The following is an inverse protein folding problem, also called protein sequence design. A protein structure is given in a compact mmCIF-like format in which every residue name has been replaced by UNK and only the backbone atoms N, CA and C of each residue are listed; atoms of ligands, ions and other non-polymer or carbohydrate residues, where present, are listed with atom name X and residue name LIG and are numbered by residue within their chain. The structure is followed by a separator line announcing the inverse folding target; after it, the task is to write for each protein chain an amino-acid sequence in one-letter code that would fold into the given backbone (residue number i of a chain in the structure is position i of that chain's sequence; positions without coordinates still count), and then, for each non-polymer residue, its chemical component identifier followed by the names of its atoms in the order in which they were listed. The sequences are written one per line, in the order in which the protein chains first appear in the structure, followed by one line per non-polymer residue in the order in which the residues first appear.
data_IF_075610376092
#
_entry.id   IF_075610376092
#
_cell.length_a   1.000
_cell.length_b   1.000
_cell.length_c   1.000
_cell.angle_alpha   90.00
_cell.angle_beta   90.00
_cell.angle_gamma   90.00
#
_symmetry.space_group_name_H-M   'P 1'
#
loop_
_entity.id
_entity.type
_entity.pdbx_description
1 polymer ?
#
# COMPACT_ATOMS: atom_id res chain seq x y z
N UNK A 1 -40.34 -28.30 20.93
CA UNK A 1 -39.91 -29.28 21.89
C UNK A 1 -39.18 -28.52 22.73
N UNK A 2 -39.37 -28.95 24.08
CA UNK A 2 -38.57 -28.11 24.91
C UNK A 2 -37.21 -29.07 25.23
N UNK A 3 -36.39 -28.53 25.57
CA UNK A 3 -34.91 -29.23 26.30
C UNK A 3 -33.83 -28.08 26.98
N UNK A 4 -32.93 -28.73 27.50
CA UNK A 4 -32.37 -28.06 28.61
C UNK A 4 -31.20 -27.90 28.10
N UNK A 5 -30.51 -27.05 28.26
CA UNK A 5 -29.41 -26.62 27.47
C UNK A 5 -28.60 -26.08 28.52
N UNK A 6 -26.99 -26.66 28.57
CA UNK A 6 -25.59 -26.57 29.54
C UNK A 6 -25.42 -25.04 28.90
N UNK A 7 -24.75 -24.17 29.60
CA UNK A 7 -24.44 -23.26 30.20
C UNK A 7 -22.61 -23.10 29.58
N UNK A 8 -22.04 -24.21 30.27
CA UNK A 8 -20.83 -24.66 30.10
C UNK A 8 -20.10 -25.20 28.92
N UNK A 9 -21.06 -26.50 28.59
CA UNK A 9 -20.67 -26.99 26.95
C UNK A 9 -21.77 -27.37 26.30
N UNK A 10 -22.49 -26.70 26.81
CA UNK A 10 -24.02 -26.51 25.24
C UNK A 10 -24.51 -28.35 25.30
N UNK A 11 -24.59 -29.16 26.26
CA UNK A 11 -25.45 -30.30 25.63
C UNK A 11 -26.66 -30.32 26.07
N UNK A 12 -27.17 -30.63 25.13
CA UNK A 12 -28.74 -30.48 25.41
C UNK A 12 -29.82 -31.89 25.77
N UNK A 13 -30.09 -31.65 26.61
CA UNK A 13 -31.24 -33.09 27.25
C UNK A 13 -33.18 -32.30 27.10
N UNK A 14 -33.24 -33.29 26.18
CA UNK A 14 -35.02 -33.22 26.05
C UNK A 14 -35.42 -33.56 27.11
N UNK A 15 -36.83 -32.94 27.92
CA UNK A 15 -37.49 -33.37 28.50
C UNK A 15 -38.28 -34.18 27.81
N UNK A 16 -38.48 -35.68 28.26
CA UNK A 16 -39.69 -36.21 27.92
C UNK A 16 -41.00 -35.76 28.27
N UNK A 17 -41.96 -36.14 27.74
CA UNK A 17 -43.29 -35.33 28.13
C UNK A 17 -44.01 -35.69 29.42
N UNK A 18 -44.45 -34.54 30.07
CA UNK A 18 -45.64 -34.52 31.09
C UNK A 18 -45.08 -35.26 32.78
N UNK A 19 -43.80 -34.39 33.38
CA UNK A 19 -43.32 -34.47 34.58
C UNK A 19 -42.91 -32.97 35.32
N UNK A 20 -43.72 -32.64 36.25
CA UNK A 20 -43.31 -31.30 36.93
C UNK A 20 -42.06 -30.58 37.19
N UNK A 21 -42.02 -29.33 36.89
CA UNK A 21 -40.32 -29.34 36.87
C UNK A 21 -39.30 -28.82 37.93
N UNK A 22 -39.75 -29.63 39.37
CA UNK A 22 -39.11 -30.04 40.40
C UNK A 22 -38.54 -30.96 41.06
N UNK A 23 -37.99 -31.98 40.11
CA UNK A 23 -36.87 -32.91 40.50
C UNK A 23 -36.40 -33.62 39.72
N UNK A 24 -35.73 -32.20 38.47
CA UNK A 24 -35.10 -32.64 37.45
C UNK A 24 -33.36 -32.00 38.45
N UNK A 25 -32.39 -32.70 38.57
CA UNK A 25 -31.16 -32.73 39.12
C UNK A 25 -30.39 -31.41 38.35
N UNK A 26 -30.40 -29.60 38.69
CA UNK A 26 -29.89 -28.91 38.49
C UNK A 26 -28.58 -28.28 37.75
N UNK A 27 -27.54 -29.72 37.56
CA UNK A 27 -25.95 -29.62 37.59
C UNK A 27 -26.18 -30.51 36.40
N UNK A 28 -25.40 -30.49 34.78
CA UNK A 28 -24.75 -31.02 34.19
C UNK A 28 -23.69 -32.08 34.96
N UNK A 29 -23.63 -32.68 34.16
CA UNK A 29 -22.37 -33.96 34.64
C UNK A 29 -20.71 -33.12 34.32
N UNK A 30 -20.80 -31.92 33.78
CA UNK A 30 -19.27 -30.68 33.84
C UNK A 30 -19.51 -30.10 34.41
N UNK A 31 -20.44 -29.76 35.31
CA UNK A 31 -20.81 -29.15 37.03
C UNK A 31 -21.39 -27.83 36.23
N UNK A 32 -22.06 -27.90 35.23
CA UNK A 32 -22.85 -26.39 34.74
C UNK A 32 -24.18 -26.60 35.11
N UNK A 33 -24.89 -25.41 34.76
CA UNK A 33 -26.25 -25.06 35.44
C UNK A 33 -26.71 -25.10 33.87
N UNK A 34 -28.11 -25.75 34.03
CA UNK A 34 -29.33 -26.10 32.71
C UNK A 34 -29.84 -24.85 32.75
N UNK A 35 -30.46 -24.54 31.65
CA UNK A 35 -31.32 -24.11 31.34
C UNK A 35 -32.20 -24.16 30.26
N UNK A 36 -33.72 -23.59 30.88
CA UNK A 36 -35.06 -24.40 29.89
C UNK A 36 -34.59 -23.54 28.89
N UNK A 37 -35.22 -23.91 28.05
CA UNK A 37 -35.61 -23.26 26.14
C UNK A 37 -36.61 -23.79 25.76
N UNK A 38 -37.60 -23.33 25.36
CA UNK A 38 -38.96 -23.43 25.06
C UNK A 38 -38.72 -22.89 23.23
N UNK A 39 -38.93 -23.76 22.47
CA UNK A 39 -38.71 -23.60 20.81
C UNK A 39 -40.09 -23.12 20.45
N UNK A 40 -40.75 -22.35 21.29
CA UNK A 40 -41.78 -21.31 20.67
C UNK A 40 -41.93 -20.20 20.06
N UNK A 41 -40.64 -19.65 20.04
CA UNK A 41 -40.29 -18.49 19.54
C UNK A 41 -38.50 -18.31 19.14
N UNK A 42 -38.14 -18.01 17.88
CA UNK A 42 -37.09 -17.89 17.34
C UNK A 42 -36.98 -18.54 15.70
N UNK A 43 -37.64 -18.62 14.93
CA UNK A 43 -37.00 -19.81 14.00
C UNK A 43 -36.93 -18.64 12.82
N UNK A 44 -36.00 -17.77 12.64
CA UNK A 44 -35.08 -16.79 12.29
C UNK A 44 -34.07 -16.26 12.30
N UNK A 45 -32.99 -17.20 13.47
CA UNK A 45 -31.58 -17.16 13.50
C UNK A 45 -30.73 -18.23 13.43
N UNK A 46 -31.59 -19.42 13.10
CA UNK A 46 -30.69 -20.67 13.02
C UNK A 46 -30.30 -21.01 11.26
N UNK A 47 -30.62 -19.66 10.12
CA UNK A 47 -30.23 -20.29 9.12
C UNK A 47 -29.44 -18.98 8.35
N UNK A 48 -28.30 -18.64 9.45
CA UNK A 48 -26.97 -17.98 9.00
C UNK A 48 -25.79 -18.21 9.54
N UNK A 49 -26.12 -19.44 10.77
CA UNK A 49 -24.86 -19.85 10.85
C UNK A 49 -23.89 -21.45 10.43
N UNK A 50 -24.10 -21.69 8.95
CA UNK A 50 -23.71 -22.14 8.40
C UNK A 50 -22.43 -21.75 7.44
N UNK A 51 -22.29 -20.70 7.77
CA UNK A 51 -21.10 -19.83 6.91
C UNK A 51 -20.28 -19.09 6.87
N UNK A 52 -19.96 -19.63 8.70
CA UNK A 52 -18.85 -18.40 9.12
C UNK A 52 -17.71 -19.23 8.07
N UNK A 53 -16.70 -18.41 7.31
CA UNK A 53 -15.98 -18.95 6.43
C UNK A 53 -14.72 -19.87 7.24
N UNK A 54 -14.64 -20.82 6.97
CA UNK A 54 -13.56 -21.74 7.82
C UNK A 54 -12.06 -21.28 7.26
N UNK A 55 -10.86 -20.58 7.61
CA UNK A 55 -9.68 -20.42 7.32
C UNK A 55 -8.87 -21.87 7.65
N UNK A 56 -8.29 -22.68 6.52
CA UNK A 56 -7.44 -23.94 6.93
C UNK A 56 -6.13 -23.44 7.10
N UNK A 57 -5.72 -23.97 7.97
CA UNK A 57 -4.35 -23.66 8.51
C UNK A 57 -2.82 -24.22 7.28
N UNK A 58 -2.49 -23.29 6.80
CA UNK A 58 -1.17 -23.93 5.89
C UNK A 58 -0.37 -24.64 5.99
N UNK A 59 -0.19 -25.03 7.20
CA UNK A 59 0.55 -25.63 8.04
C UNK A 59 0.73 -27.17 8.46
N UNK A 60 -0.74 -26.74 8.75
CA UNK A 60 -1.44 -28.78 9.73
C UNK A 60 -2.78 -29.07 8.90
N UNK A 61 -3.44 -28.00 7.96
CA UNK A 61 -4.65 -28.14 6.99
C UNK A 61 -5.95 -28.10 8.09
N UNK A 62 -5.34 -27.74 9.45
CA UNK A 62 -6.87 -27.66 10.41
C UNK A 62 -7.51 -26.37 10.29
N UNK A 63 -9.27 -26.92 10.10
CA UNK A 63 -10.19 -25.85 9.71
C UNK A 63 -10.08 -25.07 10.90
N UNK A 64 -9.91 -23.81 11.18
CA UNK A 64 -9.95 -22.69 11.78
C UNK A 64 -11.01 -21.63 11.82
N UNK A 65 -11.54 -21.27 12.37
CA UNK A 65 -12.89 -19.82 12.94
C UNK A 65 -12.46 -18.77 11.53
N UNK A 66 -12.64 -18.36 10.70
CA UNK A 66 -11.67 -16.89 9.98
C UNK A 66 -11.26 -15.79 10.67
N UNK A 67 -11.54 -15.35 12.06
CA UNK A 67 -11.64 -14.41 12.91
C UNK A 67 -10.54 -15.24 13.44
N UNK A 68 -9.65 -16.37 13.63
CA UNK A 68 -8.71 -17.10 14.64
C UNK A 68 -7.39 -16.68 14.05
N UNK A 69 -6.61 -15.82 15.23
CA UNK A 69 -5.28 -15.12 14.83
C UNK A 69 -4.13 -16.34 15.05
N UNK A 70 -4.64 -17.75 15.40
CA UNK A 70 -3.78 -18.27 15.77
C UNK A 70 -4.56 -20.04 15.41
N UNK A 71 -3.58 -20.81 14.69
CA UNK A 71 -4.18 -22.39 14.76
C UNK A 71 -4.55 -23.22 15.86
N UNK A 72 -5.63 -23.22 16.25
CA UNK A 72 -6.27 -23.99 17.41
C UNK A 72 -5.75 -25.42 17.47
N UNK A 73 -5.09 -25.77 16.45
CA UNK A 73 -4.04 -27.39 16.32
C UNK A 73 -2.82 -26.98 16.70
N UNK A 74 -2.06 -26.04 16.23
CA UNK A 74 -0.94 -26.40 16.11
C UNK A 74 0.45 -25.07 16.70
N UNK A 75 -0.91 -23.87 16.55
CA UNK A 75 -0.54 -22.64 17.63
C UNK A 75 -0.01 -21.79 16.80
N UNK A 76 0.41 -22.16 15.25
CA UNK A 76 0.79 -20.98 14.45
C UNK A 76 0.02 -20.16 13.77
N UNK A 77 0.54 -18.86 13.58
CA UNK A 77 -0.79 -17.42 12.97
C UNK A 77 -0.72 -17.83 11.74
N UNK A 78 -2.91 -17.75 11.43
CA UNK A 78 -3.01 -17.81 11.11
C UNK A 78 -3.06 -16.55 10.06
N UNK A 79 -3.60 -15.40 10.91
CA UNK A 79 -3.67 -13.75 9.98
C UNK A 79 -2.23 -13.17 9.30
N UNK A 80 -2.19 -13.51 8.28
CA UNK A 80 -1.43 -12.58 7.01
C UNK A 80 -1.63 -11.44 7.50
N UNK A 81 -0.07 -10.97 8.28
CA UNK A 81 0.14 -9.47 8.27
C UNK A 81 0.21 -8.84 7.26
N UNK A 82 -0.15 -7.49 6.76
CA UNK A 82 -0.66 -6.85 6.07
C UNK A 82 0.48 -6.87 4.66
N UNK A 83 1.95 -7.02 5.05
CA UNK A 83 3.26 -6.98 4.61
C UNK A 83 3.30 -8.51 3.92
N UNK A 84 2.48 -9.42 4.24
CA UNK A 84 2.67 -10.80 3.57
C UNK A 84 1.64 -10.30 2.35
N UNK A 85 0.32 -10.05 2.81
CA UNK A 85 -0.43 -10.18 1.75
C UNK A 85 0.15 -9.13 0.51
N UNK A 86 0.60 -8.04 0.95
CA UNK A 86 1.71 -6.68 -0.32
C UNK A 86 2.60 -7.63 -1.08
N UNK A 87 3.69 -8.52 -0.15
CA UNK A 87 4.12 -9.12 -0.68
C UNK A 87 3.71 -10.13 -2.29
N UNK A 88 2.69 -10.57 -1.70
CA UNK A 88 2.00 -11.70 -2.43
C UNK A 88 1.41 -11.48 -3.63
N UNK A 89 1.22 -10.10 -3.97
CA UNK A 89 0.44 -8.97 -4.59
C UNK A 89 1.78 -8.40 -5.77
N UNK A 90 2.54 -8.24 -5.33
CA UNK A 90 4.27 -7.69 -6.03
C UNK A 90 4.79 -8.44 -7.03
N UNK A 91 4.79 -8.54 -8.49
CA UNK A 91 5.39 -8.86 -8.99
C UNK A 91 6.78 -8.35 -9.49
N UNK A 92 7.87 -8.64 -9.25
CA UNK A 92 9.31 -7.90 -9.08
C UNK A 92 9.34 -7.69 -10.32
N UNK A 93 9.40 -8.46 -11.11
CA UNK A 93 10.03 -8.74 -12.68
C UNK A 93 8.85 -7.21 -13.61
N UNK A 94 7.79 -7.34 -12.98
CA UNK A 94 6.53 -6.58 -13.97
C UNK A 94 7.47 -5.23 -13.43
N UNK A 95 7.87 -4.84 -12.04
CA UNK A 95 8.16 -3.52 -11.52
C UNK A 95 9.66 -3.21 -12.28
N UNK A 96 10.16 -4.39 -12.56
CA UNK A 96 11.83 -4.08 -13.18
C UNK A 96 11.23 -3.44 -14.70
N UNK A 97 10.30 -3.94 -14.96
CA UNK A 97 10.08 -3.77 -16.97
C UNK A 97 9.61 -2.26 -16.85
N UNK A 98 8.75 -2.15 -15.89
CA UNK A 98 7.74 -1.05 -15.94
C UNK A 98 9.02 0.71 -15.22
N UNK A 99 9.79 0.02 -15.03
CA UNK A 99 10.95 0.81 -14.28
C UNK A 99 12.26 1.09 -15.15
N UNK A 100 12.24 0.52 -16.41
CA UNK A 100 12.90 0.51 -17.94
C UNK A 100 12.28 1.40 -18.86
N UNK A 101 10.64 1.46 -18.44
CA UNK A 101 9.83 2.20 -19.44
C UNK A 101 9.67 3.44 -18.97
N UNK A 102 9.77 3.72 -17.76
CA UNK A 102 10.03 4.80 -16.87
C UNK A 102 10.97 5.73 -16.93
N UNK A 103 11.87 5.13 -17.50
CA UNK A 103 13.47 5.66 -17.68
C UNK A 103 13.55 6.56 -18.80
N UNK A 104 13.00 5.54 -20.15
CA UNK A 104 13.06 5.72 -21.63
C UNK A 104 11.48 7.30 -21.40
N UNK A 105 10.67 7.03 -21.20
CA UNK A 105 9.57 7.88 -20.50
C UNK A 105 10.04 9.53 -19.83
N UNK A 106 10.96 9.33 -19.13
CA UNK A 106 11.68 10.18 -18.44
C UNK A 106 12.67 11.14 -19.74
N UNK A 107 13.27 10.60 -20.21
CA UNK A 107 14.30 11.24 -21.13
C UNK A 107 13.83 11.71 -22.13
N UNK A 108 12.49 11.29 -22.56
CA UNK A 108 11.48 11.42 -23.93
C UNK A 108 11.29 13.05 -23.52
N UNK A 109 10.60 12.77 -22.50
CA UNK A 109 9.94 13.83 -21.42
C UNK A 109 10.53 14.91 -21.05
N UNK A 110 11.92 14.72 -20.74
CA UNK A 110 12.53 15.84 -20.72
C UNK A 110 12.99 16.48 -21.74
N UNK A 111 12.91 16.06 -22.98
CA UNK A 111 13.61 17.06 -24.19
C UNK A 111 11.87 17.49 -24.92
N UNK A 112 11.24 16.39 -24.88
CA UNK A 112 9.30 17.19 -25.55
C UNK A 112 8.58 18.30 -24.72
N UNK A 113 9.10 17.79 -22.89
CA UNK A 113 8.39 19.02 -22.37
C UNK A 113 9.57 20.45 -21.88
N UNK A 114 11.16 20.35 -22.21
CA UNK A 114 12.03 21.50 -22.21
C UNK A 114 11.50 22.28 -23.16
N UNK A 115 10.66 22.35 -24.05
CA UNK A 115 10.59 22.58 -25.35
C UNK A 115 9.48 23.77 -25.11
N UNK A 116 8.61 23.33 -24.39
CA UNK A 116 7.29 23.45 -23.81
C UNK A 116 7.92 24.61 -22.96
N UNK A 117 8.62 24.37 -22.00
CA UNK A 117 8.63 25.11 -21.02
C UNK A 117 9.73 26.40 -21.70
N UNK A 118 10.35 26.23 -22.56
CA UNK A 118 11.44 27.60 -22.83
C UNK A 118 10.17 28.77 -23.64
N UNK A 119 9.32 28.09 -23.84
CA UNK A 119 7.80 28.64 -24.39
C UNK A 119 7.00 29.24 -23.65
N UNK A 120 6.88 28.93 -22.52
CA UNK A 120 5.31 28.82 -21.31
C UNK A 120 5.95 29.52 -20.16
N UNK A 121 6.98 29.63 -19.91
CA UNK A 121 7.30 30.43 -19.03
C UNK A 121 6.99 29.43 -17.30
N UNK A 122 6.92 28.07 -17.78
CA UNK A 122 6.28 27.63 -16.52
C UNK A 122 7.27 27.63 -15.27
N UNK A 123 7.15 27.40 -14.10
CA UNK A 123 7.82 27.35 -12.94
C UNK A 123 8.51 26.05 -13.39
N UNK A 124 10.01 25.77 -12.78
CA UNK A 124 10.61 24.95 -13.16
C UNK A 124 10.02 23.56 -12.19
N UNK A 125 9.93 24.14 -10.96
CA UNK A 125 8.99 23.05 -10.10
C UNK A 125 7.90 22.18 -10.60
N UNK A 126 7.69 23.10 -11.42
CA UNK A 126 6.08 22.17 -11.40
C UNK A 126 6.25 21.36 -13.38
N UNK A 127 7.05 21.87 -13.47
CA UNK A 127 7.84 20.97 -14.97
C UNK A 127 8.60 20.02 -14.71
N UNK A 128 9.17 19.70 -13.32
CA UNK A 128 9.73 18.72 -12.74
C UNK A 128 8.69 17.69 -12.32
N UNK A 129 7.54 18.27 -11.52
CA UNK A 129 6.77 17.67 -10.88
C UNK A 129 5.69 16.86 -12.43
N UNK A 130 5.32 17.51 -13.03
CA UNK A 130 4.91 16.77 -14.29
C UNK A 130 5.55 16.03 -15.12
N UNK A 131 6.77 16.01 -15.42
CA UNK A 131 7.85 15.11 -15.64
C UNK A 131 7.75 13.56 -15.11
N UNK A 132 7.85 13.91 -13.62
CA UNK A 132 7.79 12.98 -12.49
C UNK A 132 6.47 12.20 -12.90
N UNK A 133 5.37 12.61 -12.73
CA UNK A 133 3.84 12.47 -12.71
C UNK A 133 3.31 11.23 -14.04
N UNK A 134 4.29 12.08 -15.38
CA UNK A 134 4.48 11.38 -16.27
C UNK A 134 5.22 9.89 -16.35
N UNK A 135 5.97 9.75 -15.81
CA UNK A 135 7.34 8.82 -15.63
C UNK A 135 6.20 7.42 -14.80
N UNK A 136 6.03 8.06 -13.94
CA UNK A 136 5.08 7.29 -12.89
C UNK A 136 3.91 6.50 -13.49
N UNK A 137 2.91 7.38 -14.55
CA UNK A 137 1.79 6.84 -15.22
C UNK A 137 2.54 5.86 -16.15
N UNK A 138 3.30 6.01 -17.09
CA UNK A 138 3.62 5.35 -18.03
C UNK A 138 4.17 3.83 -17.62
N UNK A 139 4.85 3.76 -16.37
CA UNK A 139 5.56 2.96 -16.03
C UNK A 139 4.48 2.06 -15.27
N UNK A 140 4.07 2.95 -14.41
CA UNK A 140 2.31 2.16 -13.45
C UNK A 140 1.79 1.30 -14.90
N UNK A 141 1.32 1.82 -15.76
CA UNK A 141 0.66 1.44 -16.71
C UNK A 141 1.17 0.03 -17.59
N UNK A 142 2.62 0.07 -17.90
CA UNK A 142 3.54 -1.15 -18.23
C UNK A 142 3.72 -2.20 -16.82
N UNK A 143 4.25 -2.31 -15.80
CA UNK A 143 3.14 -2.37 -14.87
C UNK A 143 2.14 -3.31 -14.71
N UNK A 144 1.34 -2.77 -14.75
CA UNK A 144 0.00 -3.47 -14.77
C UNK A 144 -0.61 -4.50 -15.97
N UNK A 145 0.20 -3.69 -16.71
CA UNK A 145 -0.18 -5.12 -18.12
C UNK A 145 0.55 -5.81 -17.86
N UNK A 146 1.99 -5.88 -17.22
CA UNK A 146 2.54 -7.29 -17.42
C UNK A 146 2.42 -8.20 -16.03
N UNK A 147 2.06 -7.52 -15.14
CA UNK A 147 1.84 -7.85 -13.66
C UNK A 147 0.96 -7.85 -13.28
N UNK A 148 -0.19 -7.39 -13.32
CA UNK A 148 -1.20 -7.52 -12.62
C UNK A 148 -2.39 -8.36 -13.25
N UNK A 149 -3.15 -8.63 -12.55
CA UNK A 149 -3.94 -9.60 -12.32
C UNK A 149 -5.70 -9.05 -12.51
N UNK A 150 -6.03 -8.65 -10.82
CA UNK A 150 -6.78 -7.73 -10.83
C UNK A 150 -6.19 -6.44 -10.99
N UNK A 151 -7.31 -5.08 -10.89
CA UNK A 151 -7.25 -3.88 -10.78
C UNK A 151 -6.69 -3.46 -9.32
N UNK A 152 -6.79 -3.71 -8.13
CA UNK A 152 -6.04 -3.86 -7.03
C UNK A 152 -4.46 -4.50 -6.82
N UNK A 153 -4.18 -5.81 -7.85
CA UNK A 153 -2.52 -5.61 -7.64
C UNK A 153 -1.78 -5.25 -8.75
N UNK A 154 -3.04 -4.13 -9.84
CA UNK A 154 -2.46 -3.22 -10.72
C UNK A 154 -2.05 -2.14 -10.32
N UNK A 155 -3.23 -1.81 -9.13
CA UNK A 155 -2.60 -0.60 -8.59
C UNK A 155 -1.45 -0.56 -7.24
N UNK A 156 -1.49 -1.77 -6.38
CA UNK A 156 0.22 -1.98 -5.32
C UNK A 156 1.35 -1.85 -6.45
N UNK A 157 1.24 -2.38 -7.65
CA UNK A 157 2.51 -2.97 -8.42
C UNK A 157 2.64 -1.10 -8.95
N UNK A 158 1.85 -0.31 -9.25
CA UNK A 158 2.04 0.70 -9.97
C UNK A 158 2.73 1.79 -8.60
N UNK A 159 2.46 1.64 -7.55
CA UNK A 159 2.13 2.30 -6.56
C UNK A 159 3.61 2.01 -5.94
N UNK A 160 4.24 0.35 -5.68
CA UNK A 160 5.77 0.24 -5.41
C UNK A 160 6.61 0.26 -6.42
N UNK A 161 6.32 0.49 -7.36
CA UNK A 161 7.20 0.86 -8.84
C UNK A 161 7.33 2.23 -8.56
N UNK A 162 6.35 3.38 -8.27
CA UNK A 162 6.65 4.62 -7.81
C UNK A 162 7.33 4.88 -6.58
N UNK A 163 7.11 4.08 -5.95
CA UNK A 163 8.30 4.13 -4.29
C UNK A 163 9.70 3.43 -4.71
N UNK A 164 10.02 2.48 -5.33
CA UNK A 164 11.34 2.14 -6.38
C UNK A 164 11.83 3.35 -6.64
N UNK A 165 11.62 3.87 -7.75
CA UNK A 165 11.65 4.86 -9.08
C UNK A 165 12.00 6.25 -8.03
N UNK A 166 11.50 6.93 -7.33
CA UNK A 166 11.42 7.99 -6.15
C UNK A 166 12.83 7.70 -5.06
N UNK A 167 12.98 6.63 -5.04
CA UNK A 167 14.34 5.96 -4.43
C UNK A 167 15.50 5.84 -4.96
N UNK A 168 15.01 5.61 -6.07
CA UNK A 168 16.63 5.30 -7.14
C UNK A 168 16.89 6.73 -7.07
N UNK A 169 15.95 8.09 -8.17
CA UNK A 169 16.46 8.86 -8.46
C UNK A 169 17.14 10.04 -6.94
N UNK A 170 16.10 9.50 -5.78
CA UNK A 170 17.12 10.43 -4.34
C UNK A 170 18.47 10.20 -4.14
N UNK A 171 18.69 9.06 -4.66
CA UNK A 171 19.99 8.15 -4.34
C UNK A 171 20.52 8.69 -5.05
N UNK A 172 20.34 8.85 -6.39
CA UNK A 172 21.44 9.61 -7.79
C UNK A 172 21.47 10.92 -7.67
N UNK A 173 20.03 12.26 -7.41
CA UNK A 173 20.50 13.22 -6.97
C UNK A 173 21.32 13.28 -5.68
N UNK A 174 21.06 12.71 -4.91
CA UNK A 174 22.00 12.96 -3.43
C UNK A 174 23.14 12.49 -4.10
N UNK A 175 23.96 11.74 -5.05
CA UNK A 175 25.19 10.99 -5.12
C UNK A 175 26.07 12.85 -5.99
N UNK A 176 25.10 13.04 -6.99
CA UNK A 176 25.66 13.86 -7.83
C UNK A 176 25.61 15.13 -6.83
N UNK A 177 24.74 15.79 -5.75
CA UNK A 177 24.65 16.66 -4.82
C UNK A 177 26.20 16.54 -3.73
N UNK A 178 26.34 15.42 -3.96
CA UNK A 178 27.45 15.09 -2.35
C UNK A 178 28.85 15.14 -3.61
N UNK A 179 28.87 14.64 -4.96
CA UNK A 179 30.34 14.82 -5.87
C UNK A 179 30.15 16.36 -6.09
N UNK A 180 29.26 16.97 -6.35
CA UNK A 180 29.34 18.23 -6.73
C UNK A 180 29.44 19.18 -5.66
N UNK A 181 29.77 19.16 -4.62
CA UNK A 181 29.72 19.48 -3.26
C UNK A 181 31.10 19.15 -2.99
N UNK A 182 31.68 18.32 -3.02
CA UNK A 182 33.28 17.44 -2.47
C UNK A 182 34.01 18.38 -3.90
N UNK A 183 33.76 18.49 -5.19
CA UNK A 183 34.33 19.39 -6.27
C UNK A 183 34.81 20.52 -5.79
N UNK A 184 33.27 21.23 -5.51
CA UNK A 184 33.63 22.82 -5.36
C UNK A 184 34.61 22.90 -3.68
N UNK A 185 34.12 22.70 -3.01
CA UNK A 185 35.20 22.30 -1.96
C UNK A 185 36.18 21.84 -2.34
N UNK A 186 37.10 21.07 -2.60
CA UNK A 186 38.62 21.54 -3.38
C UNK A 186 38.45 22.12 -3.96
N UNK A 187 37.92 22.45 -5.22
CA UNK A 187 38.15 23.77 -5.64
C UNK A 187 38.66 25.00 -5.27
N UNK A 188 37.78 25.39 -3.79
CA UNK A 188 37.32 26.43 -3.47
C UNK A 188 38.84 26.62 -2.49
N UNK A 189 39.46 25.06 -1.80
CA UNK A 189 40.86 25.29 -1.29
C UNK A 189 41.71 25.10 -2.30
N UNK A 190 41.70 24.76 -3.51
CA UNK A 190 43.45 24.95 -4.16
C UNK A 190 43.24 26.50 -5.01
N UNK A 191 42.46 27.44 -4.98
CA UNK A 191 42.19 28.69 -5.25
C UNK A 191 42.15 29.94 -4.39
N UNK A 192 42.35 29.46 -2.77
CA UNK A 192 41.99 30.30 -1.94
C UNK A 192 42.97 31.28 -1.82
N UNK A 193 43.90 30.64 -2.15
CA UNK A 193 45.59 31.50 -2.23
C UNK A 193 45.58 32.75 -3.52
N UNK A 194 45.05 32.24 -4.49
CA UNK A 194 44.75 33.10 -6.01
C UNK A 194 43.52 34.51 -6.19
N UNK A 195 42.95 34.14 -4.66
CA UNK A 195 41.55 34.91 -4.52
C UNK A 195 41.78 36.32 -3.98
N UNK A 196 42.72 36.35 -3.39
CA UNK A 196 43.11 38.20 -2.67
C UNK A 196 43.85 39.28 -3.57
N UNK A 197 43.14 38.39 -5.17
CA UNK A 197 43.29 40.33 -5.97
C UNK A 197 42.11 40.52 -6.82
N UNK A 198 41.07 39.61 -6.84
CA UNK A 198 39.94 39.65 -8.04
C UNK A 198 38.96 40.66 -6.92
N UNK A 199 38.18 41.94 -7.52
CA UNK A 199 37.41 42.67 -7.24
C UNK A 199 35.74 42.10 -6.95
N UNK A 200 35.85 42.02 -5.87
CA UNK A 200 34.53 41.38 -5.24
C UNK A 200 33.45 41.97 -6.11
N UNK A 201 32.93 40.93 -7.03
CA UNK A 201 31.86 41.17 -7.79
C UNK A 201 30.99 39.68 -8.03
N UNK A 202 30.92 38.58 -7.62
CA UNK A 202 29.89 37.85 -7.32
C UNK A 202 29.49 37.62 -5.98
N UNK A 203 29.12 38.65 -5.90
CA UNK A 203 27.87 38.23 -4.05
C UNK A 203 27.08 37.65 -5.49
N UNK A 204 27.31 35.82 -4.41
CA UNK A 204 26.56 35.00 -4.66
C UNK A 204 25.18 35.87 -3.85
N UNK A 205 24.22 36.04 -4.62
CA UNK A 205 22.66 36.83 -4.73
C UNK A 205 22.08 35.45 -3.38
N UNK A 206 22.24 34.68 -2.23
CA UNK A 206 21.89 34.38 -1.01
C UNK A 206 21.36 35.62 -0.33
N UNK A 207 20.32 36.75 -0.95
CA UNK A 207 19.71 37.65 -0.42
C UNK A 207 18.72 37.70 -1.43
N UNK A 208 17.60 36.87 -0.85
CA UNK A 208 16.23 37.30 -0.60
C UNK A 208 15.49 36.43 0.23
N UNK A 209 15.31 37.59 1.77
CA UNK A 209 14.11 37.08 2.82
C UNK A 209 12.89 36.79 1.95
N UNK A 210 12.87 35.40 1.76
CA UNK A 210 11.87 34.65 0.54
C UNK A 210 11.03 34.71 2.00
N UNK A 211 9.68 35.38 1.23
CA UNK A 211 8.83 35.87 2.74
C UNK A 211 8.57 34.40 3.22
N UNK A 212 7.94 34.32 4.52
CA UNK A 212 7.91 32.98 5.12
C UNK A 212 6.81 32.18 4.33
N UNK A 213 5.82 32.74 3.66
CA UNK A 213 5.09 32.27 2.69
C UNK A 213 5.18 31.64 1.89
N UNK A 214 6.40 31.76 0.95
CA UNK A 214 6.95 31.64 -0.39
C UNK A 214 7.73 30.37 -0.03
N UNK A 215 8.60 29.96 1.37
CA UNK A 215 8.88 28.83 1.91
C UNK A 215 7.91 27.99 1.99
N UNK A 216 6.88 28.08 2.79
CA UNK A 216 5.92 27.41 3.02
C UNK A 216 4.80 26.93 1.68
N UNK A 217 4.87 27.27 0.52
CA UNK A 217 4.18 27.61 -0.64
C UNK A 217 4.99 26.31 -1.62
N UNK A 218 6.59 26.62 -1.49
CA UNK A 218 7.48 25.60 -1.81
C UNK A 218 7.63 23.99 -1.23
N UNK A 219 7.21 24.28 0.11
CA UNK A 219 7.21 22.72 0.75
C UNK A 219 5.74 22.18 0.25
N UNK A 220 4.75 22.64 0.44
CA UNK A 220 3.57 22.77 -0.26
C UNK A 220 3.49 21.99 -1.69
N UNK A 221 3.89 22.84 -2.34
CA UNK A 221 3.90 21.86 -3.81
C UNK A 221 4.50 20.70 -3.88
N UNK A 222 6.12 21.02 -3.08
CA UNK A 222 6.72 19.61 -3.23
C UNK A 222 5.78 17.96 -2.67
N UNK A 223 5.00 18.42 -1.40
CA UNK A 223 4.30 17.46 -0.91
C UNK A 223 3.20 17.01 -2.17
N UNK A 224 2.28 18.14 -2.38
CA UNK A 224 1.16 17.51 -3.82
C UNK A 224 2.22 16.70 -4.98
N UNK A 225 3.39 17.28 -5.17
CA UNK A 225 3.79 16.79 -6.60
C UNK A 225 3.99 15.12 -5.74
N UNK A 226 5.11 14.79 -4.90
CA UNK A 226 5.08 13.79 -4.22
C UNK A 226 3.58 12.86 -4.76
N UNK A 227 2.70 12.84 -3.82
CA UNK A 227 1.64 12.20 -3.24
C UNK A 227 1.02 12.18 -4.99
N UNK A 228 1.32 12.96 -5.76
CA UNK A 228 0.46 12.63 -7.14
C UNK A 228 1.63 12.00 -7.84
N UNK A 229 2.85 11.92 -7.50
CA UNK A 229 3.43 10.68 -8.01
C UNK A 229 2.62 9.15 -7.57
N UNK A 230 2.53 9.08 -6.32
CA UNK A 230 2.35 7.82 -5.89
C UNK A 230 0.79 7.55 -6.33
N UNK A 231 -0.08 8.88 -6.61
CA UNK A 231 -1.42 8.46 -6.86
C UNK A 231 -1.75 8.00 -8.48
N UNK A 232 -0.71 9.20 -9.42
CA UNK A 232 -0.96 8.73 -10.89
C UNK A 232 0.11 6.90 -11.04
N UNK A 233 1.39 6.98 -10.31
CA UNK A 233 1.44 5.16 -10.09
C UNK A 233 0.60 4.31 -10.02
N UNK A 234 -0.06 4.17 -9.20
CA UNK A 234 -1.40 3.54 -8.60
C UNK A 234 -2.19 3.50 -9.88
N UNK A 235 -2.94 4.61 -10.10
CA UNK A 235 -3.45 4.67 -11.57
C UNK A 235 -3.00 4.00 -12.77
N UNK A 236 -1.84 4.64 -13.23
CA UNK A 236 -0.98 3.63 -13.78
C UNK A 236 -1.37 2.29 -13.95
N UNK A 237 -1.33 1.76 -12.98
CA UNK A 237 -0.86 0.67 -12.85
C UNK A 237 -2.34 -0.58 -12.85
N UNK A 238 -3.23 0.23 -12.16
CA UNK A 238 -4.79 -0.08 -12.46
C UNK A 238 -5.25 -0.21 -14.01
N UNK A 239 -4.93 1.31 -14.22
CA UNK A 239 -5.15 1.57 -16.13
C UNK A 239 -4.70 0.54 -16.93
N UNK A 240 -3.67 0.10 -16.55
CA UNK A 240 -2.60 -0.89 -17.35
C UNK A 240 -3.28 -2.55 -17.14
N UNK A 241 -4.24 -2.89 -16.32
CA UNK A 241 -4.59 -4.07 -16.24
C UNK A 241 -6.21 -3.73 -16.73
N UNK A 242 -6.62 -2.73 -16.59
CA UNK A 242 -7.86 -2.43 -17.79
C UNK A 242 -7.78 -3.01 -19.31
N UNK A 243 -6.62 -1.94 -19.82
CA UNK A 243 -5.73 -2.25 -21.31
C UNK A 243 -5.78 -3.81 -21.41
N UNK A 244 -5.00 -4.68 -20.33
CA UNK A 244 -5.13 -5.65 -20.76
C UNK A 244 -6.21 -6.67 -20.78
N UNK A 245 -7.08 -6.65 -20.14
CA UNK A 245 -8.04 -7.33 -20.40
C UNK A 245 -8.70 -6.83 -21.42
N UNK A 246 -8.88 -5.50 -21.55
CA UNK A 246 -9.65 -5.29 -23.08
C UNK A 246 -8.97 -5.72 -24.09
N UNK A 247 -7.74 -5.58 -24.00
CA UNK A 247 -7.00 -6.47 -25.36
C UNK A 247 -6.89 -8.14 -25.54
N UNK A 248 -7.14 -8.97 -24.36
CA UNK A 248 -7.52 -10.15 -24.81
C UNK A 248 -9.17 -10.33 -24.76
N UNK A 249 -9.76 -9.40 -25.10
CA UNK A 249 -11.09 -9.97 -25.51
C UNK A 249 -11.50 -9.38 -26.43
N UNK A 250 -10.50 -9.27 -27.42
CA UNK A 250 -10.02 -8.71 -28.96
C UNK A 250 -9.81 -10.03 -29.62
#
# INVERSE_FOLDING_TARGET
MDYLECNKCGGQYKIEGNKSPENLKDTCDCGGELKYVNDGIQRTKSLSFMNTPSVECPYCGYKNKSKAKFCKKCGKILEKNLISQINDEINLLAVFIGLGVSCIVLIIGSLVFGAIVASASLDISIYIGVVLVFMALFGGITTGIVGGQDFKDGAINGFFMSLVALVILGFIVGLFLFIAMGVTASLSSAFSSYSTTAPSSMGSSTSSSTDSLDFYFTIIKGIIIMILIFVFGALGGSFGVFLKKGLKNI
#
